data_IF_613646239215
#
_entry.id   IF_613646239215
#
_cell.length_a   1.000
_cell.length_b   1.000
_cell.length_c   1.000
_cell.angle_alpha   90.00
_cell.angle_beta   90.00
_cell.angle_gamma   90.00
#
_symmetry.space_group_name_H-M   'P 1'
#
loop_
_entity.id
_entity.type
_entity.pdbx_description
1 polymer ?
#
# COMPACT_ATOMS: atom_id res chain seq x y z
N UNK A 1 18.31 -41.99 -12.42
CA UNK A 1 17.71 -40.36 -11.70
C UNK A 1 16.01 -40.70 -11.66
N UNK A 2 15.70 -40.28 -10.47
CA UNK A 2 13.92 -39.61 -10.61
C UNK A 2 13.99 -38.31 -10.72
N UNK A 3 14.04 -37.52 -11.77
CA UNK A 3 13.63 -36.19 -12.21
C UNK A 3 12.82 -36.26 -10.55
N UNK A 4 13.20 -35.11 -9.50
CA UNK A 4 12.60 -34.37 -9.47
C UNK A 4 11.66 -33.34 -9.59
N UNK A 5 10.48 -33.54 -10.78
CA UNK A 5 9.97 -32.38 -10.80
C UNK A 5 10.14 -31.01 -10.39
N UNK A 6 10.28 -30.18 -10.80
CA UNK A 6 10.01 -28.86 -9.95
C UNK A 6 8.78 -28.46 -9.38
N UNK A 7 8.64 -28.65 -8.13
CA UNK A 7 7.51 -28.02 -7.49
C UNK A 7 6.97 -26.58 -8.14
N UNK A 8 6.07 -26.89 -8.92
CA UNK A 8 5.44 -25.49 -9.24
C UNK A 8 4.54 -24.81 -8.05
N UNK A 9 4.95 -23.25 -7.17
CA UNK A 9 3.89 -22.83 -6.67
C UNK A 9 3.85 -21.91 -7.43
N UNK A 10 2.41 -20.66 -6.53
CA UNK A 10 1.97 -19.67 -6.72
C UNK A 10 2.94 -18.26 -5.83
N UNK A 11 3.43 -17.43 -6.21
CA UNK A 11 3.96 -16.86 -5.26
C UNK A 11 3.62 -15.15 -6.04
N UNK A 12 3.44 -14.39 -4.88
CA UNK A 12 2.90 -12.61 -5.45
C UNK A 12 4.29 -12.31 -5.80
N UNK A 13 3.85 -11.39 -6.84
CA UNK A 13 4.92 -10.08 -7.28
C UNK A 13 4.65 -8.54 -7.62
N UNK A 14 5.41 -7.58 -6.87
CA UNK A 14 5.09 -6.52 -6.64
C UNK A 14 5.47 -6.02 -8.46
N UNK A 15 4.68 -5.53 -9.18
CA UNK A 15 5.20 -4.86 -10.81
C UNK A 15 4.60 -3.80 -10.96
N UNK A 16 5.22 -2.88 -11.49
CA UNK A 16 5.08 -1.67 -11.67
C UNK A 16 4.59 -1.49 -13.18
N UNK A 17 3.31 -1.46 -13.34
CA UNK A 17 2.74 -1.03 -14.66
C UNK A 17 2.50 0.05 -15.11
N UNK A 18 3.26 0.91 -16.14
CA UNK A 18 3.55 1.97 -16.81
C UNK A 18 2.15 2.77 -16.81
N UNK A 19 1.06 2.40 -16.70
CA UNK A 19 -0.59 3.13 -16.71
C UNK A 19 -1.08 3.08 -15.35
N UNK A 20 -1.37 1.76 -14.52
CA UNK A 20 -2.17 1.40 -13.72
C UNK A 20 -0.99 1.55 -12.04
N UNK A 21 -0.11 1.82 -12.40
CA UNK A 21 1.16 1.61 -11.54
C UNK A 21 1.37 0.40 -10.74
N UNK A 22 1.66 0.38 -9.25
CA UNK A 22 2.13 -0.57 -8.32
C UNK A 22 0.81 -1.78 -8.53
N UNK A 23 1.02 -2.98 -9.20
CA UNK A 23 0.32 -4.56 -8.66
C UNK A 23 1.13 -5.57 -7.99
N UNK A 24 0.00 -6.29 -7.69
CA UNK A 24 0.64 -7.38 -6.97
C UNK A 24 -0.26 -8.23 -7.88
N UNK A 25 1.08 -9.14 -8.65
CA UNK A 25 0.85 -9.78 -9.57
C UNK A 25 1.05 -11.35 -9.05
N UNK A 26 -0.06 -12.54 -9.04
CA UNK A 26 0.44 -14.00 -9.08
C UNK A 26 1.02 -14.41 -10.13
N UNK A 27 2.36 -15.55 -9.82
CA UNK A 27 3.33 -16.16 -10.86
C UNK A 27 3.02 -17.56 -10.77
N UNK A 28 2.75 -18.25 -11.42
CA UNK A 28 3.74 -19.66 -10.93
C UNK A 28 5.55 -19.65 -11.51
N UNK A 29 5.69 -20.18 -10.23
CA UNK A 29 7.26 -20.04 -10.03
C UNK A 29 7.54 -21.70 -10.05
N UNK A 30 8.66 -21.63 -10.57
CA UNK A 30 9.74 -23.04 -10.18
C UNK A 30 10.53 -23.16 -9.17
N UNK A 31 10.80 -23.49 -8.08
CA UNK A 31 11.83 -23.70 -7.11
C UNK A 31 13.29 -24.54 -7.73
N UNK A 32 14.65 -24.05 -7.76
CA UNK A 32 15.46 -24.95 -8.06
C UNK A 32 15.97 -25.76 -7.18
N UNK A 33 16.26 -27.00 -7.44
CA UNK A 33 16.57 -28.17 -6.79
C UNK A 33 17.23 -27.78 -5.41
N UNK A 34 18.47 -26.98 -5.86
CA UNK A 34 19.15 -26.43 -4.53
C UNK A 34 18.40 -25.78 -3.55
N UNK A 35 17.21 -25.11 -3.75
CA UNK A 35 16.30 -23.72 -3.58
C UNK A 35 17.25 -22.56 -3.17
N UNK A 36 17.81 -22.11 -3.56
CA UNK A 36 18.78 -20.82 -3.85
C UNK A 36 18.12 -19.87 -4.86
N UNK A 37 17.59 -20.16 -6.10
CA UNK A 37 17.09 -19.73 -6.89
C UNK A 37 15.40 -20.13 -7.11
N UNK A 38 14.37 -19.12 -7.43
CA UNK A 38 13.32 -19.46 -7.84
C UNK A 38 12.64 -18.32 -9.61
N UNK A 39 12.28 -19.35 -10.04
CA UNK A 39 12.05 -19.07 -11.94
C UNK A 39 10.55 -18.60 -11.69
N UNK A 40 10.62 -17.43 -12.33
CA UNK A 40 9.16 -17.19 -12.67
C UNK A 40 8.80 -17.46 -14.10
N UNK A 41 7.77 -18.65 -14.22
CA UNK A 41 7.56 -18.78 -15.28
C UNK A 41 6.62 -17.97 -16.21
N UNK A 42 5.28 -17.99 -15.54
CA UNK A 42 4.54 -16.68 -16.45
C UNK A 42 3.25 -16.74 -15.40
N UNK A 43 2.29 -15.47 -15.42
CA UNK A 43 1.77 -14.91 -14.56
C UNK A 43 0.47 -16.24 -14.93
N UNK A 44 -0.19 -15.95 -13.37
CA UNK A 44 -0.84 -17.27 -13.24
C UNK A 44 -2.65 -17.22 -13.62
N UNK A 45 -2.86 -15.71 -14.86
CA UNK A 45 -4.20 -15.62 -15.06
C UNK A 45 -4.57 -16.63 -15.98
N UNK A 46 -3.65 -17.70 -16.27
CA UNK A 46 -3.53 -18.50 -17.45
C UNK A 46 -2.99 -19.89 -17.27
N UNK A 47 -3.30 -20.44 -15.87
CA UNK A 47 -2.88 -21.70 -15.37
C UNK A 47 -3.93 -22.69 -15.91
N UNK A 48 -3.78 -23.56 -15.95
CA UNK A 48 -4.42 -24.70 -17.22
C UNK A 48 -5.09 -25.39 -15.37
N UNK A 49 -6.35 -26.01 -15.93
CA UNK A 49 -7.26 -26.60 -14.98
C UNK A 49 -6.43 -27.68 -13.91
N UNK A 50 -5.38 -28.39 -14.88
CA UNK A 50 -4.44 -29.17 -14.24
C UNK A 50 -3.58 -28.61 -13.10
N UNK A 51 -3.04 -27.82 -13.52
CA UNK A 51 -2.61 -26.23 -12.56
C UNK A 51 -3.23 -26.24 -11.37
N UNK A 52 -4.64 -25.24 -11.66
CA UNK A 52 -5.44 -25.40 -10.47
C UNK A 52 -5.61 -26.17 -9.92
N UNK A 53 -5.64 -27.36 -10.06
CA UNK A 53 -6.67 -28.40 -9.33
C UNK A 53 -5.26 -28.91 -8.07
N UNK A 54 -3.87 -28.68 -8.40
CA UNK A 54 -2.80 -28.63 -7.30
C UNK A 54 -2.87 -27.15 -6.46
N UNK A 55 -3.47 -26.57 -6.69
CA UNK A 55 -3.08 -25.15 -5.70
C UNK A 55 -4.19 -25.31 -4.55
N UNK A 56 -3.65 -24.14 -3.92
CA UNK A 56 -4.32 -24.40 -2.52
C UNK A 56 -5.76 -23.19 -2.64
N UNK A 57 -6.44 -23.11 -1.75
CA UNK A 57 -7.34 -22.40 -1.58
C UNK A 57 -7.16 -21.03 -2.00
N UNK A 58 -5.80 -20.38 -0.84
CA UNK A 58 -5.45 -19.33 -0.77
C UNK A 58 -4.96 -18.97 -2.24
N UNK A 59 -4.04 -19.87 -2.87
CA UNK A 59 -3.31 -19.02 -4.57
C UNK A 59 -4.54 -19.44 -5.72
N UNK A 60 -5.78 -20.00 -5.38
CA UNK A 60 -6.60 -19.57 -5.95
C UNK A 60 -7.15 -18.35 -5.95
N UNK A 61 -7.54 -18.11 -4.59
CA UNK A 61 -7.99 -16.76 -4.52
C UNK A 61 -6.98 -15.56 -4.86
N UNK A 62 -6.11 -16.08 -4.42
CA UNK A 62 -4.99 -14.34 -4.75
C UNK A 62 -4.98 -14.14 -6.43
N UNK A 63 -5.41 -15.79 -7.76
CA UNK A 63 -5.45 -15.06 -8.86
C UNK A 63 -6.97 -15.03 -9.28
N UNK A 64 -7.78 -15.16 -8.65
CA UNK A 64 -9.43 -14.53 -8.52
C UNK A 64 -9.12 -12.95 -8.34
N UNK A 65 -8.24 -12.80 -7.19
CA UNK A 65 -8.38 -11.55 -6.47
C UNK A 65 -7.50 -10.20 -7.97
N UNK A 66 -6.36 -10.96 -8.44
CA UNK A 66 -5.95 -10.66 -9.58
C UNK A 66 -6.62 -10.61 -10.44
N UNK A 67 -7.12 -11.44 -11.32
CA UNK A 67 -8.12 -11.02 -11.92
C UNK A 67 -8.69 -9.87 -12.06
N UNK A 68 -9.41 -9.17 -11.37
CA UNK A 68 -9.97 -7.93 -11.41
C UNK A 68 -9.11 -6.75 -11.68
N UNK A 69 -8.41 -6.68 -11.40
CA UNK A 69 -7.22 -5.66 -12.33
C UNK A 69 -6.24 -5.69 -13.19
N UNK A 70 -6.65 -6.63 -14.14
CA UNK A 70 -5.81 -7.20 -15.39
C UNK A 70 -6.56 -6.11 -16.09
N UNK A 71 -5.88 -5.56 -17.27
CA UNK A 71 -6.24 -4.70 -18.51
C UNK A 71 -7.47 -5.09 -19.46
N UNK A 72 -7.39 -6.20 -19.28
CA UNK A 72 -8.98 -6.76 -19.88
C UNK A 72 -10.10 -6.39 -19.19
N UNK A 73 -9.99 -6.89 -18.23
CA UNK A 73 -10.65 -6.63 -16.93
C UNK A 73 -11.63 -5.16 -16.82
N UNK A 74 -10.60 -3.93 -16.76
CA UNK A 74 -10.60 -2.71 -16.77
C UNK A 74 -11.12 -2.23 -17.52
N UNK A 75 -10.66 -2.74 -18.71
CA UNK A 75 -11.53 -2.10 -20.08
C UNK A 75 -12.58 -2.25 -19.83
N UNK A 76 -13.40 -3.82 -19.59
CA UNK A 76 -14.84 -4.30 -20.16
C UNK A 76 -15.43 -3.08 -18.72
N UNK A 77 -14.73 -3.26 -17.63
CA UNK A 77 -15.33 -1.85 -16.39
C UNK A 77 -15.89 -0.66 -17.11
N UNK A 78 -14.41 0.02 -17.52
CA UNK A 78 -14.36 1.46 -17.94
C UNK A 78 -14.11 2.19 -19.54
N UNK A 79 -14.31 1.02 -20.57
CA UNK A 79 -14.58 1.25 -21.79
C UNK A 79 -15.06 0.65 -22.73
N UNK A 80 -15.43 1.31 -23.63
CA UNK A 80 -16.20 0.20 -25.24
C UNK A 80 -15.13 -0.32 -25.59
N UNK A 81 -13.60 -0.03 -25.68
CA UNK A 81 -12.27 0.03 -26.52
C UNK A 81 -12.85 -1.74 -26.27
N UNK A 82 -12.30 -2.53 -27.76
CA UNK A 82 -12.01 -3.82 -27.84
C UNK A 82 -10.55 -4.86 -27.89
N UNK A 83 -9.63 -3.84 -27.60
CA UNK A 83 -8.24 -4.00 -27.46
C UNK A 83 -7.92 -3.40 -26.22
N UNK A 84 -6.97 -4.25 -25.40
CA UNK A 84 -6.13 -3.28 -24.10
C UNK A 84 -5.26 -2.49 -24.52
N UNK A 85 -4.70 -2.44 -25.00
CA UNK A 85 -3.89 -1.35 -25.85
C UNK A 85 -4.28 0.41 -25.87
N UNK A 86 -5.17 0.03 -26.37
CA UNK A 86 -5.98 0.99 -27.21
C UNK A 86 -6.56 1.12 -26.10
N UNK A 87 -7.23 0.90 -24.98
CA UNK A 87 -7.85 1.35 -23.86
C UNK A 87 -6.60 2.12 -22.90
N UNK A 88 -5.69 1.58 -22.83
CA UNK A 88 -4.73 1.61 -21.85
C UNK A 88 -4.00 2.82 -22.88
N UNK A 89 -3.56 3.16 -23.61
CA UNK A 89 -2.95 4.49 -24.38
C UNK A 89 -4.17 5.46 -24.47
N UNK A 90 -5.43 5.33 -24.41
CA UNK A 90 -6.82 6.49 -24.03
C UNK A 90 -6.14 6.91 -22.45
N UNK A 91 -6.75 5.72 -21.56
CA UNK A 91 -6.18 6.00 -20.24
C UNK A 91 -5.37 6.81 -19.35
N UNK A 92 -4.06 6.60 -20.69
CA UNK A 92 -2.86 7.19 -20.25
C UNK A 92 -2.67 8.78 -20.26
N UNK A 93 -3.71 8.90 -20.86
CA UNK A 93 -4.15 10.31 -21.50
C UNK A 93 -4.93 11.06 -20.88
N UNK A 94 -5.94 10.42 -19.43
CA UNK A 94 -6.77 11.12 -18.52
C UNK A 94 -6.57 10.34 -17.22
N UNK A 95 -5.17 11.63 -16.67
CA UNK A 95 -4.99 11.41 -15.30
C UNK A 95 -5.83 11.43 -14.31
N UNK A 96 -7.11 12.16 -14.19
CA UNK A 96 -8.18 12.08 -13.89
C UNK A 96 -9.12 11.51 -13.80
N UNK A 97 -9.63 10.50 -14.80
CA UNK A 97 -10.05 9.06 -14.63
C UNK A 97 -9.52 8.26 -14.27
N UNK A 98 -7.89 7.84 -14.44
CA UNK A 98 -6.86 7.07 -13.94
C UNK A 98 -7.47 7.42 -11.87
N UNK A 99 -7.04 8.46 -11.37
CA UNK A 99 -6.88 9.12 -10.05
C UNK A 99 -8.66 8.86 -9.48
N UNK A 100 -9.40 9.20 -10.38
CA UNK A 100 -10.82 9.10 -9.53
C UNK A 100 -11.67 8.11 -9.95
N UNK A 101 -11.26 7.17 -10.76
CA UNK A 101 -12.29 5.82 -10.93
C UNK A 101 -11.94 4.94 -11.36
N UNK A 102 -10.32 4.49 -11.94
CA UNK A 102 -9.85 2.84 -11.74
C UNK A 102 -8.99 2.68 -10.72
N UNK A 103 -8.42 3.61 -10.31
CA UNK A 103 -7.44 3.56 -9.41
C UNK A 103 -8.30 3.02 -7.71
N UNK A 104 -9.16 3.72 -7.67
CA UNK A 104 -10.13 3.29 -6.35
C UNK A 104 -10.08 1.99 -6.60
N UNK A 105 -11.04 1.87 -7.48
CA UNK A 105 -11.59 0.31 -7.51
C UNK A 105 -10.01 -0.68 -7.56
N UNK A 106 -9.18 -0.35 -7.96
CA UNK A 106 -7.83 -1.43 -7.96
C UNK A 106 -7.30 -1.44 -6.86
N UNK A 107 -7.20 0.01 -5.51
CA UNK A 107 -7.16 -0.39 -4.26
C UNK A 107 -7.52 -0.82 -3.61
N UNK A 108 -9.38 -0.68 -3.85
CA UNK A 108 -9.94 -1.78 -2.94
C UNK A 108 -9.29 -3.60 -3.23
N UNK A 109 -9.01 -3.69 -4.30
CA UNK A 109 -8.55 -5.59 -4.44
C UNK A 109 -7.26 -5.44 -4.53
N UNK A 110 -5.91 -4.28 -4.42
CA UNK A 110 -4.81 -4.73 -3.75
C UNK A 110 -5.00 -4.80 -2.28
N UNK A 111 -6.19 -3.85 -1.44
CA UNK A 111 -6.45 -4.39 -0.26
C UNK A 111 -6.70 -6.07 0.34
N UNK A 112 -7.62 -6.51 -0.67
CA UNK A 112 -8.03 -7.38 -0.79
C UNK A 112 -7.12 -8.88 -0.50
N UNK A 113 -6.04 -8.49 -1.41
CA UNK A 113 -4.92 -9.07 -2.02
C UNK A 113 -3.67 -9.24 -0.62
N UNK A 114 -3.51 -7.71 -0.22
CA UNK A 114 -2.53 -8.00 0.85
C UNK A 114 -3.15 -8.46 2.15
N UNK A 115 -4.46 -8.34 2.64
CA UNK A 115 -5.17 -9.43 3.70
C UNK A 115 -4.84 -10.49 3.34
N UNK A 116 -5.36 -11.20 2.09
CA UNK A 116 -4.79 -12.71 1.92
C UNK A 116 -3.57 -12.99 1.73
N UNK A 117 -2.56 -12.19 1.55
CA UNK A 117 -0.98 -12.72 1.79
C UNK A 117 -0.90 -12.66 3.77
N UNK A 118 -1.43 -11.84 4.20
CA UNK A 118 -1.42 -11.95 5.76
C UNK A 118 -1.73 -13.05 6.46
N UNK A 119 -2.97 -13.25 5.83
CA UNK A 119 -3.48 -14.45 6.60
C UNK A 119 -2.96 -15.71 6.21
N UNK A 120 -2.54 -15.96 4.72
CA UNK A 120 -2.17 -17.58 4.44
C UNK A 120 -0.49 -17.55 4.26
N UNK A 121 0.21 -16.31 4.94
CA UNK A 121 1.48 -16.24 4.67
C UNK A 121 2.49 -16.44 3.30
N UNK A 122 1.37 -15.81 2.28
CA UNK A 122 1.77 -15.87 0.80
C UNK A 122 3.22 -15.32 0.44
N UNK A 123 3.94 -16.01 -0.21
CA UNK A 123 5.38 -15.29 -0.28
C UNK A 123 5.35 -14.11 -1.35
N UNK A 124 5.73 -13.22 -1.02
CA UNK A 124 6.08 -11.55 -1.98
C UNK A 124 6.98 -11.06 -2.01
N UNK A 125 7.58 -10.92 -3.57
CA UNK A 125 8.55 -10.66 -4.01
C UNK A 125 8.55 -9.27 -4.58
N UNK A 126 9.80 -8.71 -4.90
CA UNK A 126 9.87 -7.56 -6.38
C UNK A 126 10.43 -8.21 -7.33
N UNK A 127 9.94 -7.93 -8.83
CA UNK A 127 10.62 -8.22 -9.97
C UNK A 127 11.08 -7.30 -10.17
N UNK A 128 12.89 -7.88 -10.29
CA UNK A 128 14.02 -7.02 -10.11
C UNK A 128 13.62 -6.91 -12.21
N UNK A 129 14.27 -5.86 -13.18
CA UNK A 129 13.94 -5.42 -14.15
C UNK A 129 14.53 -6.21 -14.91
N UNK A 130 13.95 -7.54 -16.14
CA UNK A 130 14.24 -7.68 -16.98
C UNK A 130 15.10 -9.47 -16.37
N UNK A 131 14.36 -9.87 -15.11
CA UNK A 131 15.23 -11.08 -14.88
C UNK A 131 13.85 -11.46 -14.21
N UNK A 132 13.67 -12.81 -14.60
CA UNK A 132 12.78 -13.82 -14.02
C UNK A 132 13.10 -14.93 -13.45
N UNK A 133 14.26 -14.47 -12.92
CA UNK A 133 15.15 -15.31 -11.58
C UNK A 133 14.79 -14.33 -10.03
N UNK A 134 14.45 -14.96 -9.30
CA UNK A 134 14.13 -14.37 -7.91
C UNK A 134 15.30 -14.80 -7.08
N UNK A 135 15.78 -14.55 -6.26
CA UNK A 135 16.27 -15.42 -4.96
C UNK A 135 15.27 -15.31 -3.58
N UNK A 136 15.71 -15.97 -2.37
CA UNK A 136 14.52 -16.67 -1.52
C UNK A 136 14.76 -15.40 -0.27
N UNK A 137 16.05 -14.67 -0.42
CA UNK A 137 16.46 -13.76 0.77
C UNK A 137 15.61 -12.76 -0.31
N UNK A 138 15.42 -12.39 -0.92
CA UNK A 138 14.94 -11.10 -1.51
C UNK A 138 13.11 -11.07 -1.61
N UNK A 139 12.44 -12.21 -0.76
CA UNK A 139 11.57 -12.05 -0.25
C UNK A 139 11.63 -10.79 0.37
N UNK A 140 9.92 -10.09 0.59
CA UNK A 140 9.94 -8.79 1.40
C UNK A 140 9.31 -9.30 2.88
N UNK A 141 9.85 -8.76 3.67
CA UNK A 141 9.42 -8.55 5.28
C UNK A 141 7.75 -8.18 5.19
N UNK A 142 7.31 -8.82 5.78
CA UNK A 142 5.59 -8.33 6.46
C UNK A 142 5.51 -8.13 7.48
N UNK A 143 5.43 -6.61 7.77
CA UNK A 143 4.91 -6.74 9.40
C UNK A 143 3.74 -6.58 9.51
N UNK A 144 3.16 -8.13 10.65
CA UNK A 144 2.06 -8.10 10.47
C UNK A 144 1.10 -7.50 11.56
N UNK A 145 1.40 -6.64 12.50
CA UNK A 145 0.92 -5.50 13.30
C UNK A 145 1.00 -4.16 11.93
N UNK A 146 -0.53 -3.51 12.72
CA UNK A 146 -0.12 -1.61 11.97
C UNK A 146 0.43 -0.97 12.73
N UNK A 147 0.94 -0.65 12.10
CA UNK A 147 2.12 0.98 12.77
C UNK A 147 1.34 2.07 13.19
N UNK A 148 1.53 2.10 14.68
CA UNK A 148 0.95 2.62 15.79
C UNK A 148 1.10 4.30 15.23
N UNK A 149 0.66 5.31 15.04
CA UNK A 149 0.79 6.61 14.56
C UNK A 149 0.26 7.59 15.49
N UNK A 150 0.83 8.22 15.84
CA UNK A 150 0.75 9.87 16.50
C UNK A 150 1.09 11.23 15.85
N UNK A 151 0.19 12.15 16.24
CA UNK A 151 0.54 13.69 15.31
C UNK A 151 0.64 14.67 16.43
N UNK A 152 1.73 15.35 16.17
CA UNK A 152 2.09 16.49 17.19
C UNK A 152 1.87 17.90 16.31
N UNK A 153 0.76 18.75 16.59
CA UNK A 153 0.85 19.95 16.23
C UNK A 153 0.98 21.02 16.68
N UNK A 154 1.79 22.30 16.24
CA UNK A 154 2.42 23.25 16.79
C UNK A 154 2.03 24.57 16.06
N UNK A 155 1.47 25.51 17.23
CA UNK A 155 1.34 26.69 16.33
C UNK A 155 2.18 27.81 16.91
N UNK A 156 2.98 28.73 16.24
CA UNK A 156 4.08 29.73 17.05
C UNK A 156 3.94 30.81 16.57
N UNK A 157 2.98 31.81 16.61
CA UNK A 157 2.64 32.60 16.06
C UNK A 157 1.94 32.55 14.78
N UNK A 158 2.78 33.05 13.55
CA UNK A 158 2.46 33.22 12.43
C UNK A 158 2.56 31.82 11.57
N UNK A 159 2.90 30.72 12.43
CA UNK A 159 3.86 29.22 11.63
C UNK A 159 2.75 28.41 12.38
N UNK A 160 2.01 27.86 11.83
CA UNK A 160 1.76 26.15 11.88
C UNK A 160 2.56 25.25 11.67
N UNK A 161 2.47 23.86 12.46
CA UNK A 161 3.70 23.24 12.28
C UNK A 161 3.00 22.04 12.77
N UNK A 162 3.44 20.59 11.99
CA UNK A 162 3.09 19.46 12.42
C UNK A 162 4.00 18.41 12.11
N UNK A 163 3.73 17.25 13.19
CA UNK A 163 4.91 16.14 13.08
C UNK A 163 3.72 15.01 13.02
N UNK A 164 4.35 14.19 12.40
CA UNK A 164 3.96 12.34 12.10
C UNK A 164 5.41 11.54 13.15
N UNK A 165 4.78 11.04 14.24
CA UNK A 165 5.52 10.11 15.39
C UNK A 165 4.50 8.72 14.94
N UNK A 166 5.61 7.45 14.37
CA UNK A 166 5.98 6.47 14.47
C UNK A 166 6.17 5.53 14.83
N UNK A 167 5.54 4.63 15.09
CA UNK A 167 6.26 3.50 16.43
C UNK A 167 5.65 1.72 15.55
N UNK A 168 6.56 0.48 15.44
CA UNK A 168 6.16 -0.43 15.34
C UNK A 168 7.11 -1.11 16.08
N UNK A 169 6.22 -2.13 16.78
CA UNK A 169 6.29 -2.81 17.97
C UNK A 169 7.29 -2.12 19.12
N UNK A 170 6.94 -1.43 19.64
CA UNK A 170 7.15 -0.58 20.45
C UNK A 170 8.79 0.43 20.19
N UNK A 171 8.82 0.01 19.47
CA UNK A 171 10.53 1.21 18.38
C UNK A 171 9.97 2.04 17.66
N UNK A 172 10.47 3.50 17.70
CA UNK A 172 10.14 4.31 16.50
C UNK A 172 10.99 3.84 15.56
N UNK A 173 9.88 4.14 14.24
CA UNK A 173 9.91 3.94 13.12
C UNK A 173 10.14 5.40 11.96
N UNK A 174 11.37 6.32 11.94
CA UNK A 174 11.69 6.98 10.50
C UNK A 174 11.24 6.64 9.54
N UNK A 175 10.11 6.79 8.89
CA UNK A 175 9.59 6.77 7.56
C UNK A 175 10.90 7.21 6.51
N UNK A 176 11.31 8.48 7.20
CA UNK A 176 12.16 9.52 6.29
C UNK A 176 13.37 8.31 5.84
N UNK A 177 13.62 7.53 6.77
CA UNK A 177 15.26 6.60 6.86
C UNK A 177 15.22 5.74 5.75
N UNK A 178 13.91 5.01 5.50
CA UNK A 178 13.85 3.88 4.22
C UNK A 178 13.72 4.51 2.96
N UNK A 179 14.65 3.83 2.11
CA UNK A 179 14.16 4.37 1.08
C UNK A 179 14.37 2.61 -0.08
N UNK A 180 13.80 2.22 -1.42
CA UNK A 180 12.78 3.36 -1.75
C UNK A 180 11.05 3.63 -1.04
N UNK A 181 10.53 4.16 -1.06
CA UNK A 181 9.12 4.19 -0.58
C UNK A 181 8.41 4.15 -1.43
N UNK A 182 7.72 2.68 -1.31
CA UNK A 182 6.43 2.35 -2.28
C UNK A 182 5.47 2.36 -1.74
N UNK A 183 4.48 3.38 -2.49
CA UNK A 183 2.77 3.01 -2.05
C UNK A 183 1.99 1.93 -2.68
N UNK A 184 1.99 0.68 -1.61
CA UNK A 184 0.94 -0.73 -1.90
C UNK A 184 -0.39 -0.26 -2.41
N UNK A 185 -1.20 0.00 -1.23
CA UNK A 185 -2.16 0.88 -1.11
C UNK A 185 -2.45 1.92 -0.68
N UNK A 186 -3.57 2.59 -1.43
CA UNK A 186 -3.80 4.28 -0.74
C UNK A 186 -4.88 4.62 0.14
N UNK A 187 -5.81 3.99 0.33
CA UNK A 187 -7.13 4.36 1.11
C UNK A 187 -6.58 3.71 2.75
N UNK A 188 -6.35 2.60 2.75
CA UNK A 188 -5.74 2.31 4.21
C UNK A 188 -4.28 1.61 3.54
N UNK A 189 -3.45 2.76 3.80
CA UNK A 189 -2.10 2.92 3.42
C UNK A 189 -1.79 1.94 3.79
N UNK A 190 -0.63 1.24 2.73
CA UNK A 190 0.01 0.26 2.76
C UNK A 190 1.25 0.67 2.17
N UNK A 191 2.60 0.73 2.82
CA UNK A 191 4.24 0.81 2.36
C UNK A 191 4.84 0.00 2.40
N UNK A 192 5.82 -0.22 1.04
CA UNK A 192 7.06 -0.83 1.63
C UNK A 192 8.04 0.48 1.15
N UNK A 193 8.63 -0.16 2.26
CA UNK A 193 9.72 0.79 3.22
C UNK A 193 11.50 0.24 3.18
N UNK A 194 11.77 0.28 1.88
CA UNK A 194 12.75 -0.52 1.62
C UNK A 194 12.38 -2.06 1.57
N UNK A 195 12.75 -3.32 2.08
CA UNK A 195 12.12 -4.65 1.72
C UNK A 195 11.14 -4.89 2.90
N UNK A 196 10.90 -3.68 3.77
CA UNK A 196 9.97 -3.81 5.13
C UNK A 196 8.69 -3.79 4.72
N UNK A 197 7.21 -4.21 4.65
CA UNK A 197 6.16 -3.87 4.68
C UNK A 197 5.26 -3.43 5.08
N UNK A 198 4.97 -2.22 5.62
CA UNK A 198 3.97 -1.57 6.58
C UNK A 198 2.93 -0.96 6.52
N UNK A 199 2.14 -1.36 7.31
CA UNK A 199 0.33 -0.97 7.84
C UNK A 199 0.03 -0.16 8.55
N UNK A 200 -1.04 0.75 7.91
CA UNK A 200 -1.28 1.99 8.82
C UNK A 200 -2.81 1.95 8.74
N UNK A 201 -3.26 1.61 9.84
CA UNK A 201 -4.58 2.13 10.14
C UNK A 201 -5.17 3.43 10.05
N UNK A 202 -6.37 3.58 9.21
CA UNK A 202 -7.12 4.35 8.96
C UNK A 202 -6.65 5.67 8.69
N UNK A 203 -5.33 5.51 8.00
CA UNK A 203 -4.95 6.35 7.00
C UNK A 203 -4.63 6.12 5.78
N UNK A 204 -4.82 7.63 5.00
CA UNK A 204 -4.17 7.63 3.50
C UNK A 204 -2.77 7.87 3.40
N UNK A 205 -2.39 7.17 2.24
CA UNK A 205 -1.34 7.21 1.99
C UNK A 205 -0.75 8.69 1.26
N UNK A 206 -1.59 9.23 0.74
CA UNK A 206 -1.30 10.64 0.67
C UNK A 206 -1.16 12.05 1.82
N UNK A 207 -1.59 11.04 3.16
CA UNK A 207 -0.80 12.12 4.32
C UNK A 207 0.44 11.15 4.72
N UNK A 208 1.04 9.92 5.17
CA UNK A 208 2.37 9.81 5.21
C UNK A 208 3.44 10.49 4.41
N UNK A 209 2.98 10.83 2.52
CA UNK A 209 4.22 11.10 1.47
C UNK A 209 5.06 12.13 2.21
N UNK A 210 3.93 13.24 2.37
CA UNK A 210 5.22 14.40 2.61
C UNK A 210 6.48 13.56 3.77
N UNK A 211 6.07 13.04 5.20
CA UNK A 211 7.02 12.27 5.73
C UNK A 211 8.08 11.31 5.48
N UNK A 212 7.90 10.65 3.83
CA UNK A 212 8.70 10.37 3.21
C UNK A 212 10.23 10.83 3.04
N UNK A 213 9.90 12.63 3.54
CA UNK A 213 10.75 13.40 2.79
C UNK A 213 11.49 14.24 3.98
N UNK A 214 10.49 14.53 4.92
CA UNK A 214 10.82 15.74 5.88
C UNK A 214 10.18 15.27 7.10
N UNK A 215 10.52 15.22 8.57
CA UNK A 215 10.31 15.03 9.83
C UNK A 215 9.14 16.43 10.38
N UNK A 216 8.64 17.25 9.65
CA UNK A 216 7.80 18.23 9.44
C UNK A 216 7.23 19.11 8.97
N UNK A 217 6.07 19.48 8.55
CA UNK A 217 5.18 20.23 8.10
C UNK A 217 5.06 21.58 8.60
N UNK A 218 5.87 22.67 7.96
CA UNK A 218 5.36 24.31 8.06
C UNK A 218 4.55 24.83 7.06
N UNK A 219 3.57 25.61 7.48
CA UNK A 219 2.69 26.19 6.89
C UNK A 219 2.20 27.59 7.74
N UNK A 220 1.78 28.78 6.54
CA UNK A 220 1.08 29.64 7.11
C UNK A 220 0.01 29.79 8.06
N UNK A 221 -0.12 30.64 9.49
CA UNK A 221 -1.36 29.95 10.50
C UNK A 221 -2.91 30.99 9.99
N UNK A 222 -2.50 31.70 8.82
CA UNK A 222 -3.37 32.63 8.33
C UNK A 222 -4.67 31.47 7.53
N UNK A 223 -4.27 30.21 7.54
CA UNK A 223 -5.38 29.43 7.57
C UNK A 223 -5.38 28.08 8.39
N UNK A 224 -5.22 28.58 9.20
CA UNK A 224 -5.18 27.24 10.68
C UNK A 224 -6.49 26.42 10.70
N UNK A 225 -7.35 27.72 10.39
CA UNK A 225 -9.02 27.13 10.65
C UNK A 225 -9.08 25.99 9.82
N UNK A 226 -8.36 25.83 8.43
CA UNK A 226 -8.60 25.07 7.11
C UNK A 226 -7.64 23.71 7.47
N UNK A 227 -7.15 23.99 8.18
CA UNK A 227 -5.99 22.46 8.73
C UNK A 227 -6.47 21.70 10.18
N UNK A 228 -7.38 22.50 10.80
CA UNK A 228 -8.28 22.44 11.56
C UNK A 228 -9.16 21.15 11.34
N UNK A 229 -10.14 21.73 10.50
CA UNK A 229 -10.77 21.36 9.70
C UNK A 229 -10.75 19.95 8.69
N UNK A 230 -9.60 20.15 7.97
CA UNK A 230 -9.15 18.88 6.75
C UNK A 230 -7.77 18.14 7.24
N UNK A 231 -7.11 18.10 8.07
CA UNK A 231 -5.71 17.45 8.89
C UNK A 231 -6.05 17.46 10.32
N UNK A 232 -6.53 18.06 11.27
CA UNK A 232 -6.51 17.68 12.84
C UNK A 232 -7.69 17.28 12.96
N UNK A 233 -8.73 17.12 12.96
CA UNK A 233 -9.92 16.70 13.32
C UNK A 233 -9.86 15.15 12.08
N UNK A 234 -9.74 15.02 11.30
CA UNK A 234 -9.96 13.85 10.76
C UNK A 234 -8.99 13.03 11.15
N UNK A 235 -7.63 13.02 11.19
CA UNK A 235 -6.83 12.66 12.26
C UNK A 235 -7.05 12.45 13.79
N UNK A 236 -7.70 13.07 14.43
CA UNK A 236 -8.00 12.98 15.45
C UNK A 236 -9.07 11.91 16.05
N UNK A 237 -9.79 11.23 15.09
CA UNK A 237 -11.00 10.47 14.92
C UNK A 237 -10.16 9.55 15.32
N UNK A 238 -9.06 9.22 14.75
CA UNK A 238 -8.11 8.07 14.65
C UNK A 238 -7.23 7.09 15.77
N UNK A 239 -6.37 8.43 15.79
CA UNK A 239 -5.22 8.96 16.02
C UNK A 239 -5.25 9.66 17.39
N UNK A 240 -4.28 9.31 18.12
CA UNK A 240 -3.49 10.55 19.26
C UNK A 240 -3.11 11.23 18.82
N UNK A 241 -2.98 12.49 19.16
CA UNK A 241 -3.22 13.56 18.83
C UNK A 241 -2.49 14.80 20.33
N UNK A 242 -1.17 15.60 19.78
CA UNK A 242 -0.65 16.66 21.03
C UNK A 242 -0.57 17.92 20.10
N UNK A 243 -0.92 18.61 21.24
CA UNK A 243 -1.08 20.38 20.73
C UNK A 243 0.10 20.75 21.42
N UNK A 244 0.58 21.75 21.01
CA UNK A 244 1.21 22.82 21.71
C UNK A 244 1.06 24.05 20.90
N UNK A 245 0.62 25.14 21.87
CA UNK A 245 0.17 26.39 21.40
C UNK A 245 -0.71 26.58 21.27
N UNK A 246 -2.14 25.47 20.85
CA UNK A 246 -3.10 25.51 20.03
C UNK A 246 -4.23 24.85 21.46
N UNK A 247 -5.48 25.29 21.24
CA UNK A 247 -6.49 25.08 21.64
C UNK A 247 -7.20 25.11 20.60
N UNK A 248 -7.32 23.36 20.32
CA UNK A 248 -8.93 23.03 19.50
C UNK A 248 -9.94 22.21 20.07
N UNK A 249 -10.13 22.43 21.45
CA UNK A 249 -10.90 21.30 22.15
C UNK A 249 -12.64 21.97 21.37
N UNK A 250 -12.74 23.60 21.57
CA UNK A 250 -13.89 23.69 21.10
C UNK A 250 -14.10 22.73 19.52
N UNK A 251 -13.59 23.00 19.08
CA UNK A 251 -13.42 22.54 17.34
C UNK A 251 -13.53 20.45 17.57
N UNK A 252 -13.31 20.43 18.22
CA UNK A 252 -13.23 18.59 18.74
C UNK A 252 -14.34 18.10 18.84
N UNK A 253 -15.27 18.93 20.36
CA UNK A 253 -16.49 18.83 20.55
C UNK A 253 -17.49 18.47 19.52
N UNK A 254 -17.20 20.16 19.03
CA UNK A 254 -18.11 19.71 17.78
C UNK A 254 -18.30 19.29 16.66
N UNK A 255 -17.25 18.59 16.63
CA UNK A 255 -16.79 17.34 15.81
C UNK A 255 -17.87 16.27 16.13
N UNK A 256 -17.81 15.68 17.33
CA UNK A 256 -18.11 15.15 18.62
C UNK A 256 -17.20 13.90 18.89
N UNK A 257 -15.95 14.71 19.43
CA UNK A 257 -15.19 13.86 19.58
C UNK A 257 -14.17 14.47 20.76
N UNK A 258 -15.20 14.04 22.12
CA UNK A 258 -15.28 14.67 23.40
C UNK A 258 -13.90 13.62 24.25
N UNK A 259 -13.92 12.22 23.82
CA UNK A 259 -12.88 11.48 24.27
C UNK A 259 -11.91 11.33 23.50
N UNK A 260 -11.18 11.97 23.25
CA UNK A 260 -10.08 12.10 21.78
C UNK A 260 -8.78 11.76 23.18
N UNK A 261 -7.70 10.84 22.89
CA UNK A 261 -6.44 10.91 23.23
C UNK A 261 -5.41 12.24 22.66
N UNK A 262 -6.15 13.36 23.32
CA UNK A 262 -5.39 14.84 23.36
C UNK A 262 -4.56 15.10 24.16
N UNK A 263 -2.83 15.56 24.15
CA UNK A 263 -2.12 16.00 24.88
C UNK A 263 -1.77 17.41 24.29
N UNK A 264 -1.72 17.75 25.82
CA UNK A 264 -1.60 19.66 25.62
C UNK A 264 -0.59 19.61 26.01
N UNK A 265 0.59 19.95 25.51
CA UNK A 265 2.03 19.90 25.57
C UNK A 265 2.69 21.26 25.87
N UNK A 266 3.03 21.32 26.87
CA UNK A 266 3.51 22.84 27.54
C UNK A 266 4.58 23.28 26.89
#
# INVERSE_FOLDING_TARGET
MKEKNPSSEIIIVLTEHPVLGVLLTPYLAEQSPEGDEIRLMEQAFHASNKVMEQMTEAERKAIEIASYYTEKHLMQLYSNEKIPSRFLQKLSTDPAKIKKTVRPYIDEKLIEMVKLILQEDLTFYQKQSRSNVLYPHNAYNINRQPVKTSFIFELNGAEFSYQLECEYEDRPLAITEHKPVVVVTTSQATLLLGMELYFFDHMESSRLMPFTKRTRITVDAEHLQKYIDNIIIPIARYHKISTRGLDISKDLIAAGLEEVEHEVLD
#
